data_IF_487220915673
#
_entry.id   IF_487220915673
#
_cell.length_a   1.000
_cell.length_b   1.000
_cell.length_c   1.000
_cell.angle_alpha   90.00
_cell.angle_beta   90.00
_cell.angle_gamma   90.00
#
_symmetry.space_group_name_H-M   'P 1'
#
loop_
_entity.id
_entity.type
_entity.pdbx_description
1 polymer ?
#
# COMPACT_ATOMS: atom_id res chain seq x y z
N UNK A 1 -109.09 58.66 -41.31
CA UNK A 1 -107.78 58.11 -42.87
C UNK A 1 -107.86 56.42 -42.24
N UNK A 2 -107.01 55.88 -43.14
CA UNK A 2 -106.42 54.42 -43.21
C UNK A 2 -105.49 54.38 -42.26
N UNK A 3 -104.73 53.06 -41.89
CA UNK A 3 -104.44 51.92 -42.23
C UNK A 3 -104.00 50.93 -41.40
N UNK A 4 -104.69 49.85 -41.69
CA UNK A 4 -104.25 48.51 -41.05
C UNK A 4 -103.22 48.14 -41.87
N UNK A 5 -101.99 47.59 -41.57
CA UNK A 5 -101.27 46.54 -42.18
C UNK A 5 -100.87 45.44 -41.59
N UNK A 6 -101.61 44.52 -42.17
CA UNK A 6 -101.25 43.23 -41.87
C UNK A 6 -100.04 42.24 -42.13
N UNK A 7 -99.25 41.76 -41.23
CA UNK A 7 -97.82 41.17 -41.03
C UNK A 7 -98.19 39.46 -41.48
N UNK A 8 -97.46 39.13 -42.37
CA UNK A 8 -96.93 37.83 -43.15
C UNK A 8 -96.20 37.01 -42.91
N UNK A 9 -96.67 35.93 -42.16
CA UNK A 9 -95.44 35.28 -42.05
C UNK A 9 -94.17 34.76 -42.76
N UNK A 10 -93.00 34.75 -42.58
CA UNK A 10 -91.88 34.41 -43.36
C UNK A 10 -91.61 32.91 -42.99
N UNK A 11 -91.21 32.38 -44.03
CA UNK A 11 -91.17 31.14 -44.87
C UNK A 11 -90.03 30.77 -44.02
N UNK A 12 -89.16 29.63 -43.94
CA UNK A 12 -88.37 29.26 -43.17
C UNK A 12 -87.09 29.01 -43.88
N UNK A 13 -85.93 29.25 -43.68
CA UNK A 13 -84.71 29.75 -43.94
C UNK A 13 -84.12 28.19 -44.48
N UNK A 14 -83.43 27.80 -45.42
CA UNK A 14 -83.02 26.35 -45.97
C UNK A 14 -81.63 26.14 -45.54
N UNK A 15 -81.45 25.15 -44.89
CA UNK A 15 -80.61 24.32 -43.94
C UNK A 15 -79.68 24.42 -44.18
N UNK A 16 -77.92 24.88 -43.68
CA UNK A 16 -77.31 24.38 -44.15
C UNK A 16 -76.67 23.08 -45.13
N UNK A 17 -76.41 22.72 -45.76
CA UNK A 17 -76.12 21.76 -46.73
C UNK A 17 -75.44 20.33 -45.46
N UNK A 18 -76.03 19.79 -45.25
CA UNK A 18 -75.48 18.09 -44.54
C UNK A 18 -74.17 17.65 -45.06
N UNK A 19 -74.31 17.45 -46.54
CA UNK A 19 -73.49 17.65 -46.91
C UNK A 19 -71.94 18.07 -46.92
N UNK A 20 -71.65 19.07 -46.88
CA UNK A 20 -70.60 20.19 -46.57
C UNK A 20 -70.18 20.03 -44.98
N UNK A 21 -71.26 19.76 -44.07
CA UNK A 21 -71.23 19.48 -42.45
C UNK A 21 -70.43 18.47 -42.71
N UNK A 22 -70.76 16.99 -42.80
CA UNK A 22 -70.23 15.86 -43.02
C UNK A 22 -68.99 15.74 -43.75
N UNK A 23 -68.54 16.25 -44.32
CA UNK A 23 -67.44 16.01 -44.79
C UNK A 23 -66.27 17.29 -44.33
N UNK A 24 -66.03 17.83 -43.68
CA UNK A 24 -65.86 18.59 -43.20
C UNK A 24 -65.88 17.97 -41.84
N UNK A 25 -66.23 17.24 -41.22
CA UNK A 25 -66.57 16.68 -40.13
C UNK A 25 -65.23 15.41 -40.32
N UNK A 26 -65.68 14.46 -41.47
CA UNK A 26 -64.86 13.52 -41.99
C UNK A 26 -63.48 13.91 -41.95
N UNK A 27 -62.99 14.81 -42.50
CA UNK A 27 -61.51 15.84 -42.81
C UNK A 27 -61.10 15.91 -41.40
N UNK A 28 -61.64 16.17 -40.61
CA UNK A 28 -61.59 16.18 -38.58
C UNK A 28 -61.59 14.90 -38.44
N UNK A 29 -62.30 13.92 -38.49
CA UNK A 29 -62.11 12.48 -38.37
C UNK A 29 -60.44 11.55 -38.92
N UNK A 30 -60.66 12.02 -40.17
CA UNK A 30 -59.44 11.89 -40.63
C UNK A 30 -58.13 12.18 -40.01
N UNK A 31 -58.06 13.47 -39.61
CA UNK A 31 -57.11 14.17 -39.28
C UNK A 31 -56.77 13.57 -37.61
N UNK A 32 -57.76 13.08 -37.17
CA UNK A 32 -57.73 12.02 -35.78
C UNK A 32 -56.93 11.03 -35.77
N UNK A 33 -57.90 10.18 -36.76
CA UNK A 33 -56.94 9.18 -36.92
C UNK A 33 -55.99 8.63 -37.59
N UNK A 34 -54.65 10.19 -38.21
CA UNK A 34 -53.96 10.17 -38.87
C UNK A 34 -52.79 10.76 -37.45
N UNK A 35 -52.70 11.46 -36.24
CA UNK A 35 -52.61 11.80 -35.16
C UNK A 35 -52.61 10.49 -34.17
N UNK A 36 -53.63 9.80 -34.43
CA UNK A 36 -53.98 8.54 -33.47
C UNK A 36 -52.61 7.90 -33.87
N UNK A 37 -52.99 7.44 -35.64
CA UNK A 37 -51.74 6.52 -35.78
C UNK A 37 -50.39 6.57 -35.40
N UNK A 38 -49.73 7.99 -35.89
CA UNK A 38 -48.42 8.58 -35.86
C UNK A 38 -48.51 8.36 -34.04
N UNK A 39 -49.47 8.87 -33.14
CA UNK A 39 -48.94 8.58 -31.75
C UNK A 39 -48.54 7.01 -31.20
N UNK A 40 -49.40 6.35 -31.83
CA UNK A 40 -49.57 4.36 -31.88
C UNK A 40 -48.37 4.16 -32.78
N UNK A 41 -48.16 4.69 -33.84
CA UNK A 41 -46.21 4.73 -34.39
C UNK A 41 -45.29 4.42 -33.49
N UNK A 42 -45.01 6.10 -32.66
CA UNK A 42 -43.98 6.57 -31.34
C UNK A 42 -44.47 5.59 -30.58
N UNK A 43 -45.45 5.03 -29.66
CA UNK A 43 -45.91 4.59 -28.65
C UNK A 43 -45.81 3.00 -28.60
N UNK A 44 -45.78 2.41 -29.50
CA UNK A 44 -45.34 1.10 -29.92
C UNK A 44 -44.24 0.45 -30.47
N UNK A 45 -43.90 0.79 -31.80
CA UNK A 45 -42.96 0.75 -33.05
C UNK A 45 -41.81 1.61 -32.50
N UNK A 46 -41.67 2.82 -31.94
CA UNK A 46 -40.65 3.56 -32.18
C UNK A 46 -39.67 3.98 -30.31
N UNK A 47 -40.88 2.95 -29.00
CA UNK A 47 -40.77 3.39 -28.34
C UNK A 47 -39.47 3.25 -27.39
N UNK A 48 -39.07 1.37 -27.58
CA UNK A 48 -37.51 1.51 -27.54
C UNK A 48 -36.45 2.19 -27.60
N UNK A 49 -36.57 3.14 -29.05
CA UNK A 49 -35.45 3.99 -29.69
C UNK A 49 -35.32 5.52 -29.10
N UNK A 50 -36.65 6.02 -28.82
CA UNK A 50 -37.09 6.55 -27.97
C UNK A 50 -36.56 6.90 -26.47
N UNK A 51 -37.03 5.81 -25.75
CA UNK A 51 -36.41 5.45 -24.75
C UNK A 51 -34.67 5.56 -24.01
N UNK A 52 -34.08 4.58 -25.47
CA UNK A 52 -32.74 4.84 -25.27
C UNK A 52 -32.33 5.76 -25.16
N UNK A 53 -32.89 6.67 -26.58
CA UNK A 53 -32.11 8.40 -26.44
C UNK A 53 -32.55 8.81 -25.36
N UNK A 54 -33.92 9.15 -24.81
CA UNK A 54 -33.66 9.89 -23.46
C UNK A 54 -32.95 9.10 -22.06
N UNK A 55 -32.46 8.10 -22.03
CA UNK A 55 -31.83 7.50 -21.13
C UNK A 55 -30.02 7.68 -21.59
N UNK A 56 -29.88 7.83 -22.57
CA UNK A 56 -28.51 8.30 -22.93
C UNK A 56 -28.60 9.85 -22.46
N UNK A 57 -29.24 10.94 -22.16
CA UNK A 57 -29.32 11.96 -22.15
C UNK A 57 -29.36 12.14 -20.67
N UNK A 58 -30.52 11.43 -19.99
CA UNK A 58 -30.72 11.20 -18.73
C UNK A 58 -30.46 10.34 -17.17
N UNK A 59 -29.90 9.43 -17.73
CA UNK A 59 -29.22 8.50 -17.20
C UNK A 59 -27.89 8.67 -16.78
N UNK A 60 -27.26 8.23 -15.43
CA UNK A 60 -26.10 8.53 -15.15
C UNK A 60 -25.95 7.48 -13.98
N UNK A 61 -24.52 6.60 -15.03
CA UNK A 61 -24.09 5.27 -13.80
C UNK A 61 -23.00 6.36 -13.27
N UNK A 62 -22.90 6.37 -11.61
CA UNK A 62 -22.14 6.82 -10.52
C UNK A 62 -21.46 5.52 -9.87
N UNK A 63 -20.13 5.39 -10.06
CA UNK A 63 -19.39 4.93 -9.41
C UNK A 63 -19.18 4.99 -7.63
N UNK A 64 -19.74 3.93 -6.89
CA UNK A 64 -19.68 4.58 -5.29
C UNK A 64 -18.10 3.95 -5.08
N UNK A 65 -17.24 4.82 -4.49
CA UNK A 65 -16.00 4.00 -4.38
C UNK A 65 -16.28 2.72 -2.71
N UNK A 66 -16.08 1.84 -2.96
CA UNK A 66 -15.55 1.27 -1.75
C UNK A 66 -14.41 1.93 -1.21
N UNK A 67 -14.25 1.48 0.38
CA UNK A 67 -13.56 1.91 1.33
C UNK A 67 -12.36 0.72 0.89
N UNK A 68 -11.01 1.15 1.39
CA UNK A 68 -10.06 0.82 1.28
C UNK A 68 -9.76 -0.30 2.95
N UNK A 69 -9.45 -1.34 2.80
CA UNK A 69 -9.29 -2.30 4.00
C UNK A 69 -8.69 -1.57 5.28
N UNK A 70 -9.01 -1.90 6.36
CA UNK A 70 -7.73 -1.01 7.31
C UNK A 70 -6.76 -2.09 8.01
N UNK A 71 -5.61 -1.62 7.82
CA UNK A 71 -4.98 -2.15 8.86
C UNK A 71 -4.38 -1.96 10.01
N UNK A 72 -4.30 -3.15 10.78
CA UNK A 72 -4.27 -3.48 12.37
C UNK A 72 -3.23 -3.99 12.38
N UNK A 73 -2.65 -3.33 13.68
CA UNK A 73 -1.88 -4.35 14.27
C UNK A 73 -1.78 -5.77 15.02
N UNK A 74 -1.24 -6.52 15.50
CA UNK A 74 -1.50 -7.41 16.32
C UNK A 74 -2.63 -7.27 17.33
N UNK A 75 -3.06 -6.65 17.87
CA UNK A 75 -4.06 -6.16 19.25
C UNK A 75 -5.04 -5.96 18.25
N UNK A 76 -4.90 -5.22 17.22
CA UNK A 76 -6.36 -4.23 16.31
C UNK A 76 -5.47 -3.04 16.73
N UNK A 77 -4.84 -2.19 16.98
CA UNK A 77 -4.68 -0.89 16.83
C UNK A 77 -4.61 -0.75 15.21
N UNK A 78 -5.45 0.05 15.04
CA UNK A 78 -4.89 0.85 13.50
C UNK A 78 -3.52 1.25 13.20
N UNK A 79 -2.97 0.90 11.99
CA UNK A 79 -2.04 1.24 11.61
C UNK A 79 -1.72 2.01 10.03
N UNK A 80 -3.12 1.60 9.55
CA UNK A 80 -3.47 2.17 8.16
C UNK A 80 -5.18 2.16 8.13
N UNK A 81 -5.45 3.17 7.88
CA UNK A 81 -6.81 3.51 7.52
C UNK A 81 -7.15 4.40 6.47
N UNK A 82 -8.53 4.30 6.07
CA UNK A 82 -9.22 5.38 5.16
C UNK A 82 -9.74 6.29 5.73
N UNK A 83 -9.84 7.75 5.87
CA UNK A 83 -10.62 8.91 6.34
C UNK A 83 -11.72 9.84 5.11
N UNK A 84 -12.73 9.43 5.45
CA UNK A 84 -13.18 10.60 4.46
C UNK A 84 -12.93 11.57 4.08
N UNK A 85 -12.68 11.83 2.78
CA UNK A 85 -12.71 13.16 2.19
C UNK A 85 -13.18 13.60 1.20
N UNK A 86 -12.60 14.86 0.44
CA UNK A 86 -13.62 15.36 -0.45
C UNK A 86 -12.48 15.95 -1.86
N UNK A 87 -12.15 15.48 -2.99
CA UNK A 87 -11.69 16.55 -4.05
C UNK A 87 -12.37 17.53 -3.92
N UNK A 88 -11.52 18.87 -3.82
CA UNK A 88 -12.09 19.99 -4.47
C UNK A 88 -11.94 20.25 -6.09
N UNK A 89 -12.83 20.35 -6.67
CA UNK A 89 -12.94 20.97 -8.46
C UNK A 89 -14.04 21.69 -8.94
N UNK A 90 -13.31 22.50 -10.08
CA UNK A 90 -13.73 23.20 -10.80
C UNK A 90 -13.89 23.17 -11.98
N UNK A 91 -14.91 23.58 -12.63
CA UNK A 91 -15.29 23.83 -13.50
C UNK A 91 -14.95 25.22 -14.34
N UNK A 92 -14.32 25.73 -15.14
CA UNK A 92 -13.58 26.89 -15.57
C UNK A 92 -14.78 27.13 -16.42
N UNK A 93 -14.88 26.49 -17.79
CA UNK A 93 -15.97 27.07 -18.23
C UNK A 93 -17.13 26.93 -17.83
N UNK A 94 -17.78 27.00 -17.06
CA UNK A 94 -19.18 27.46 -16.06
C UNK A 94 -18.48 28.85 -15.15
N UNK A 95 -17.61 28.42 -14.76
CA UNK A 95 -16.92 29.79 -13.54
C UNK A 95 -17.16 30.87 -14.53
N UNK A 96 -16.48 30.97 -15.83
CA UNK A 96 -16.53 32.31 -16.76
C UNK A 96 -17.62 32.70 -17.16
N UNK A 97 -18.62 31.57 -17.78
CA UNK A 97 -20.39 32.04 -18.21
C UNK A 97 -20.92 32.88 -16.91
N UNK A 98 -20.48 32.42 -15.88
CA UNK A 98 -21.15 33.39 -14.47
C UNK A 98 -19.83 34.52 -14.51
N UNK A 99 -19.20 34.97 -15.09
CA UNK A 99 -18.53 36.20 -15.00
C UNK A 99 -18.12 36.89 -13.63
N UNK A 100 -17.19 36.14 -13.13
CA UNK A 100 -16.82 35.87 -11.67
C UNK A 100 -16.10 36.94 -11.40
N UNK A 101 -16.19 37.81 -10.06
CA UNK A 101 -15.55 38.36 -9.43
C UNK A 101 -14.63 37.94 -9.02
N UNK A 102 -13.46 37.59 -9.12
CA UNK A 102 -11.93 37.31 -8.27
C UNK A 102 -11.64 37.92 -7.24
N UNK A 103 -12.29 39.33 -7.11
CA UNK A 103 -11.35 40.18 -6.45
C UNK A 103 -12.43 40.03 -4.66
N UNK A 104 -13.40 39.60 -5.30
CA UNK A 104 -14.67 38.93 -4.30
C UNK A 104 -13.92 38.11 -2.61
N UNK A 105 -14.47 38.95 -1.48
CA UNK A 105 -13.88 37.78 -0.22
C UNK A 105 -13.41 36.15 -0.64
N UNK A 106 -14.75 35.65 -1.14
CA UNK A 106 -15.36 34.45 -1.10
C UNK A 106 -13.87 34.01 -1.90
N UNK A 107 -13.44 34.60 -3.26
CA UNK A 107 -12.52 33.71 -3.58
C UNK A 107 -11.41 33.58 -3.19
N UNK A 108 -10.57 34.84 -2.31
CA UNK A 108 -9.86 34.88 -1.28
C UNK A 108 -9.67 34.04 -0.10
N UNK A 109 -10.90 33.74 0.45
CA UNK A 109 -11.02 32.55 1.08
C UNK A 109 -10.97 31.47 0.77
N UNK A 110 -11.04 30.93 -0.51
CA UNK A 110 -11.14 29.88 -1.23
C UNK A 110 -9.64 29.35 -1.09
N UNK A 111 -9.01 30.65 -1.67
CA UNK A 111 -7.68 30.38 -2.25
C UNK A 111 -6.48 30.17 -0.72
N UNK A 112 -7.38 30.43 0.78
CA UNK A 112 -7.24 30.01 1.91
C UNK A 112 -6.52 28.93 2.05
N UNK A 113 -7.99 28.77 1.95
CA UNK A 113 -8.75 27.47 2.75
C UNK A 113 -7.74 25.99 1.29
N UNK A 114 -7.58 26.38 0.41
CA UNK A 114 -6.59 25.57 -0.68
C UNK A 114 -5.06 25.83 -0.54
N UNK A 115 -4.57 26.75 0.30
CA UNK A 115 -3.21 27.06 0.74
C UNK A 115 -2.72 27.75 -0.92
N UNK A 116 -3.05 28.48 -0.94
CA UNK A 116 -2.30 28.68 -2.30
C UNK A 116 -2.79 30.60 -2.71
N UNK A 117 -2.11 31.25 -3.25
CA UNK A 117 -2.50 32.76 -3.69
C UNK A 117 -3.98 32.70 -4.27
N UNK A 118 -4.84 34.15 -3.76
CA UNK A 118 -5.79 34.25 -4.60
C UNK A 118 -5.34 34.65 -6.44
N UNK A 119 -3.82 35.37 -6.62
CA UNK A 119 -3.79 35.79 -8.19
C UNK A 119 -3.13 33.92 -8.71
N UNK A 120 -2.90 32.85 -7.98
CA UNK A 120 -2.48 31.71 -8.31
C UNK A 120 -4.26 30.99 -8.83
N UNK A 121 -4.93 30.91 -7.97
CA UNK A 121 -6.13 30.65 -8.47
C UNK A 121 -6.86 30.85 -9.19
N UNK A 122 -6.70 32.17 -9.25
CA UNK A 122 -7.52 33.17 -10.50
C UNK A 122 -6.77 32.67 -11.76
N UNK A 123 -5.37 32.63 -11.94
CA UNK A 123 -4.68 31.87 -13.26
C UNK A 123 -5.05 30.51 -13.48
N UNK A 124 -5.11 29.50 -12.19
CA UNK A 124 -5.20 28.31 -12.80
C UNK A 124 -6.52 28.06 -13.12
N UNK A 125 -7.59 28.97 -13.00
CA UNK A 125 -9.00 28.97 -13.70
C UNK A 125 -8.92 29.50 -15.00
N UNK A 126 -8.48 30.63 -14.96
CA UNK A 126 -8.30 31.37 -16.23
C UNK A 126 -7.60 30.36 -17.67
N UNK A 127 -6.18 30.03 -16.99
CA UNK A 127 -5.41 29.38 -18.41
C UNK A 127 -6.47 27.93 -19.14
N UNK A 128 -7.42 27.54 -17.59
CA UNK A 128 -7.82 26.20 -17.91
C UNK A 128 -9.64 26.34 -18.67
N UNK A 129 -9.71 27.89 -19.13
CA UNK A 129 -10.86 28.18 -19.09
C UNK A 129 -12.01 27.49 -20.35
N UNK A 130 -11.28 26.63 -20.99
CA UNK A 130 -11.97 25.62 -21.67
C UNK A 130 -12.27 24.33 -21.10
N UNK A 131 -11.92 24.15 -20.12
CA UNK A 131 -11.83 22.63 -19.54
C UNK A 131 -13.36 23.30 -18.50
N UNK A 132 -14.31 21.78 -18.36
CA UNK A 132 -15.39 21.17 -17.42
C UNK A 132 -15.00 20.79 -16.09
N UNK A 133 -13.73 20.22 -16.43
CA UNK A 133 -13.24 19.68 -15.12
C UNK A 133 -11.69 19.82 -14.56
N UNK A 134 -11.49 20.66 -13.84
CA UNK A 134 -9.89 20.79 -12.78
C UNK A 134 -10.27 20.54 -11.73
N UNK A 135 -8.70 19.73 -11.27
CA UNK A 135 -8.89 19.79 -9.39
C UNK A 135 -8.03 20.53 -9.58
N UNK A 136 -8.77 21.36 -8.32
CA UNK A 136 -8.03 22.30 -7.24
C UNK A 136 -7.40 21.64 -5.68
N UNK A 137 -7.75 20.94 -5.51
CA UNK A 137 -7.30 20.42 -4.15
C UNK A 137 -7.75 18.39 -3.74
N UNK A 138 -7.04 17.68 -3.99
CA UNK A 138 -7.29 16.36 -3.63
C UNK A 138 -7.30 16.09 -2.82
N UNK A 139 -8.20 15.46 -1.83
CA UNK A 139 -8.25 14.52 -0.74
C UNK A 139 -8.47 15.46 0.16
N UNK A 140 -8.99 16.62 0.13
CA UNK A 140 -8.82 17.54 1.58
C UNK A 140 -9.92 17.23 2.35
N UNK A 141 -9.38 17.28 3.91
CA UNK A 141 -11.00 16.83 4.88
C UNK A 141 -11.64 17.55 4.71
N UNK A 142 -13.15 16.73 5.43
CA UNK A 142 -14.25 17.22 5.30
C UNK A 142 -14.85 18.57 5.68
N UNK A 143 -13.82 18.86 7.15
CA UNK A 143 -13.96 20.40 7.48
C UNK A 143 -13.68 21.62 6.48
N UNK A 144 -12.77 21.17 5.68
CA UNK A 144 -12.34 22.05 4.69
C UNK A 144 -13.44 22.30 3.33
N UNK A 145 -13.44 21.05 3.16
CA UNK A 145 -14.83 20.90 2.57
C UNK A 145 -16.16 21.62 2.61
N UNK A 146 -16.56 21.58 3.99
CA UNK A 146 -17.71 22.20 4.36
C UNK A 146 -17.89 23.54 4.63
N UNK A 147 -16.91 24.11 4.66
CA UNK A 147 -16.55 25.81 4.41
C UNK A 147 -16.25 25.93 2.39
N UNK A 148 -15.54 25.38 2.31
CA UNK A 148 -15.95 25.28 0.41
C UNK A 148 -17.43 25.44 -0.10
N UNK A 149 -18.43 24.03 0.69
CA UNK A 149 -19.47 24.21 0.31
C UNK A 149 -20.21 25.63 0.74
N UNK A 150 -20.25 26.68 1.49
CA UNK A 150 -20.52 26.87 2.28
C UNK A 150 -20.57 28.59 1.23
N UNK A 151 -19.47 28.81 0.64
CA UNK A 151 -19.01 29.65 -0.33
C UNK A 151 -20.13 29.80 -1.54
N UNK A 152 -20.94 28.85 -1.53
CA UNK A 152 -22.01 28.88 -2.88
C UNK A 152 -21.27 29.67 -4.37
N UNK A 153 -20.00 28.90 -4.71
CA UNK A 153 -19.50 29.57 -5.85
C UNK A 153 -19.83 28.94 -6.98
N UNK A 154 -20.03 29.45 -7.59
CA UNK A 154 -20.06 29.00 -9.15
C UNK A 154 -19.25 27.98 -9.87
N UNK A 155 -19.74 26.63 -10.54
CA UNK A 155 -18.92 26.41 -10.98
C UNK A 155 -17.68 25.47 -10.12
N UNK A 156 -18.03 25.63 -8.78
CA UNK A 156 -17.20 25.17 -7.63
C UNK A 156 -18.07 23.82 -7.36
N UNK A 157 -17.35 22.35 -7.26
CA UNK A 157 -17.90 21.33 -6.20
C UNK A 157 -17.25 20.13 -6.22
N UNK A 158 -17.39 19.03 -5.61
CA UNK A 158 -17.39 18.49 -4.12
C UNK A 158 -16.94 16.91 -4.85
N UNK A 159 -16.15 15.75 -4.89
CA UNK A 159 -16.48 14.28 -5.75
C UNK A 159 -15.62 14.14 -4.35
N UNK A 160 -16.76 12.81 -3.96
CA UNK A 160 -16.72 12.06 -3.02
C UNK A 160 -14.99 11.50 -3.37
N UNK A 161 -14.06 11.41 -2.35
CA UNK A 161 -12.94 10.90 -2.10
C UNK A 161 -12.30 10.02 -0.89
N UNK A 162 -11.18 9.30 -0.43
CA UNK A 162 -10.77 9.09 0.82
C UNK A 162 -9.25 9.17 1.06
N UNK A 163 -8.64 9.93 1.94
CA UNK A 163 -7.52 9.92 2.38
C UNK A 163 -7.04 8.44 3.28
N UNK A 164 -5.54 7.99 2.96
CA UNK A 164 -5.59 6.85 3.62
C UNK A 164 -4.30 7.70 4.83
N UNK A 165 -5.00 7.57 6.13
CA UNK A 165 -3.91 7.93 6.81
C UNK A 165 -2.93 7.20 7.86
N UNK A 166 -2.35 7.05 8.67
CA UNK A 166 -1.20 6.38 9.36
C UNK A 166 -0.89 7.01 10.33
N UNK A 167 -1.57 6.80 11.48
CA UNK A 167 -1.12 7.07 12.82
C UNK A 167 0.32 6.72 13.38
N UNK A 168 1.35 6.05 13.03
CA UNK A 168 2.83 6.05 13.89
C UNK A 168 3.06 6.70 12.74
N UNK A 169 2.80 7.06 11.91
CA UNK A 169 3.50 8.14 10.77
C UNK A 169 5.52 7.53 10.21
N UNK A 170 6.20 8.20 10.65
CA UNK A 170 7.40 7.67 9.91
C UNK A 170 7.91 6.26 10.73
N UNK A 171 7.65 6.04 12.14
CA UNK A 171 7.94 4.92 12.81
C UNK A 171 7.54 3.47 11.57
N UNK A 172 6.55 3.77 10.81
CA UNK A 172 5.84 2.23 10.05
C UNK A 172 6.10 2.50 8.60
N UNK A 173 6.66 3.71 8.07
CA UNK A 173 6.53 4.35 6.66
C UNK A 173 6.86 2.79 5.65
N UNK A 174 8.24 2.76 6.23
CA UNK A 174 9.17 1.91 4.95
C UNK A 174 8.65 0.39 4.53
N UNK A 175 7.85 0.06 6.48
CA UNK A 175 6.74 -0.93 6.34
C UNK A 175 5.70 -1.08 5.84
N UNK A 176 4.44 -0.72 6.22
CA UNK A 176 3.16 -0.39 5.81
C UNK A 176 3.41 0.52 4.22
N UNK A 177 3.89 1.51 3.94
CA UNK A 177 4.25 1.93 2.62
C UNK A 177 3.11 2.44 2.28
N UNK A 178 2.63 3.40 1.57
CA UNK A 178 1.79 4.35 0.59
C UNK A 178 0.92 3.92 -0.09
N UNK A 179 -0.19 4.70 -0.05
CA UNK A 179 -1.16 4.80 -1.57
C UNK A 179 -1.01 6.24 -2.08
N UNK A 180 -1.10 6.18 -3.62
CA UNK A 180 -1.49 6.96 -4.15
C UNK A 180 -2.63 7.84 -4.67
N UNK A 181 -2.94 8.94 -5.17
CA UNK A 181 -3.90 9.30 -5.33
C UNK A 181 -5.20 8.92 -5.70
N UNK A 182 -5.25 7.69 -6.67
CA UNK A 182 -5.83 6.57 -6.50
C UNK A 182 -6.55 5.30 -5.75
N UNK A 183 -6.01 5.21 -4.28
CA UNK A 183 -5.64 4.66 -3.24
C UNK A 183 -5.07 3.22 -3.75
N UNK A 184 -4.10 3.35 -4.45
CA UNK A 184 -4.05 2.33 -4.99
C UNK A 184 -2.54 2.30 -4.12
N UNK A 185 -2.11 0.93 -3.34
CA UNK A 185 -0.58 0.94 -2.99
C UNK A 185 0.43 0.60 -3.85
N UNK A 186 1.35 1.93 -3.64
CA UNK A 186 2.62 2.11 -4.10
C UNK A 186 3.64 1.20 -3.75
N UNK A 187 3.48 1.39 -2.41
CA UNK A 187 4.88 0.93 -1.66
C UNK A 187 4.44 -0.20 -0.41
N UNK A 188 5.28 -1.03 -0.33
CA UNK A 188 5.45 -1.80 1.40
C UNK A 188 3.65 -2.99 1.58
N UNK A 189 3.55 -2.82 2.60
CA UNK A 189 2.50 -4.10 2.67
C UNK A 189 1.03 -3.13 2.14
N UNK A 190 0.99 -2.18 1.72
CA UNK A 190 0.23 -1.04 1.02
C UNK A 190 0.07 -1.66 -0.46
N UNK A 191 0.96 -2.06 -1.15
CA UNK A 191 1.15 -2.55 -2.80
C UNK A 191 0.78 -4.02 -2.35
N UNK A 192 1.24 -5.04 -1.98
CA UNK A 192 1.63 -5.95 -1.23
C UNK A 192 0.33 -6.60 -1.31
N UNK A 193 -0.78 -6.25 -0.21
CA UNK A 193 -2.32 -6.67 -0.36
C UNK A 193 -2.88 -5.45 -1.35
N UNK A 194 -2.55 -5.01 -2.20
CA UNK A 194 -3.65 -4.26 -2.72
C UNK A 194 -5.33 -4.75 -3.22
N UNK A 195 -4.65 -6.10 -3.52
CA UNK A 195 -5.83 -6.75 -4.08
C UNK A 195 -6.91 -7.01 -3.13
N UNK A 196 -6.78 -7.27 -1.77
CA UNK A 196 -7.17 -7.72 -0.52
C UNK A 196 -7.87 -6.36 0.02
N UNK A 197 -6.83 -5.19 -0.15
CA UNK A 197 -7.35 -4.19 0.51
C UNK A 197 -8.35 -3.58 -0.32
N UNK A 198 -8.45 -3.88 -1.77
CA UNK A 198 -9.69 -3.24 -2.44
C UNK A 198 -10.36 -4.02 -2.94
N UNK A 199 -11.87 -3.45 -2.78
CA UNK A 199 -12.99 -4.11 -3.49
C UNK A 199 -13.60 -3.43 -4.39
N UNK A 200 -14.82 -3.78 -5.27
CA UNK A 200 -14.93 -3.61 -6.78
C UNK A 200 -15.89 -2.33 -6.21
N UNK A 201 -16.35 -1.24 -6.99
CA UNK A 201 -17.09 -0.12 -6.93
C UNK A 201 -18.29 -0.78 -6.99
N UNK A 202 -19.05 -0.69 -6.02
CA UNK A 202 -20.30 0.08 -6.01
C UNK A 202 -20.90 0.47 -7.36
N UNK A 203 -22.34 0.13 -7.92
CA UNK A 203 -22.98 0.93 -9.02
C UNK A 203 -24.18 1.93 -8.43
N UNK A 204 -24.44 3.10 -8.79
CA UNK A 204 -25.34 3.67 -8.51
C UNK A 204 -26.22 4.31 -10.03
N UNK A 205 -26.91 4.10 -10.67
CA UNK A 205 -27.40 4.58 -11.82
C UNK A 205 -28.71 5.48 -11.82
N UNK A 206 -28.65 6.96 -11.69
CA UNK A 206 -29.30 7.59 -11.23
C UNK A 206 -30.57 8.38 -12.79
N UNK A 207 -30.93 8.76 -12.54
CA UNK A 207 -31.97 9.68 -13.85
C UNK A 207 -31.83 11.37 -12.98
N UNK A 208 -31.45 12.00 -14.24
CA UNK A 208 -31.27 13.35 -13.81
C UNK A 208 -32.27 14.02 -14.81
N UNK A 209 -32.55 15.74 -14.12
CA UNK A 209 -33.48 16.52 -15.13
C UNK A 209 -32.36 17.25 -15.80
N UNK A 210 -32.92 18.19 -16.72
CA UNK A 210 -32.23 19.08 -17.41
C UNK A 210 -31.30 20.16 -16.71
N UNK A 211 -31.78 20.49 -15.30
CA UNK A 211 -30.65 21.43 -14.16
C UNK A 211 -30.00 20.50 -13.92
N UNK A 212 -29.86 18.98 -14.23
CA UNK A 212 -28.53 18.10 -13.30
C UNK A 212 -28.93 17.48 -11.55
N UNK A 213 -30.43 17.87 -11.60
CA UNK A 213 -30.56 17.44 -10.41
C UNK A 213 -31.31 15.98 -10.32
N UNK A 214 -31.48 15.22 -9.42
CA UNK A 214 -31.44 14.08 -9.43
C UNK A 214 -32.88 13.47 -9.25
N UNK A 215 -33.49 13.20 -10.24
CA UNK A 215 -34.73 12.55 -9.77
C UNK A 215 -35.48 11.42 -9.62
N UNK A 216 -34.60 10.08 -10.01
CA UNK A 216 -35.02 8.67 -9.46
C UNK A 216 -33.43 8.03 -9.22
N UNK A 217 -33.77 6.92 -8.75
CA UNK A 217 -32.20 6.16 -8.52
C UNK A 217 -32.84 5.16 -9.29
N UNK A 218 -32.39 4.27 -10.44
CA UNK A 218 -32.55 3.13 -11.19
C UNK A 218 -31.97 2.14 -10.80
N UNK A 219 -30.89 1.87 -10.01
CA UNK A 219 -30.21 0.82 -9.49
C UNK A 219 -29.40 1.69 -8.59
N UNK A 220 -29.41 0.43 -7.30
CA UNK A 220 -28.16 0.83 -6.79
C UNK A 220 -27.54 -0.65 -5.61
N UNK A 221 -26.34 -0.52 -6.47
CA UNK A 221 -25.36 -1.94 -6.29
C UNK A 221 -24.53 -1.25 -4.85
N UNK A 222 -24.47 -1.39 -3.46
CA UNK A 222 -23.33 -1.20 -2.83
C UNK A 222 -22.09 -1.77 -2.91
N UNK A 223 -20.95 -0.86 -2.87
CA UNK A 223 -19.94 -1.06 -2.50
C UNK A 223 -19.65 -2.31 -1.84
N UNK A 224 -18.42 -3.03 -2.17
CA UNK A 224 -17.96 -4.21 -0.89
C UNK A 224 -16.90 -3.55 -0.17
N UNK A 225 -17.57 -4.33 0.90
CA UNK A 225 -16.34 -3.88 1.76
C UNK A 225 -15.32 -4.98 1.94
N UNK A 226 -14.14 -3.75 2.05
CA UNK A 226 -12.59 -4.70 1.74
C UNK A 226 -12.33 -5.04 2.99
N UNK A 227 -11.88 -6.24 3.43
CA UNK A 227 -11.49 -6.67 4.86
C UNK A 227 -10.19 -5.79 5.89
N UNK A 228 -10.55 -5.79 6.55
CA UNK A 228 -9.38 -5.74 7.90
C UNK A 228 -8.44 -6.44 7.36
N UNK A 229 -6.97 -6.25 7.34
CA UNK A 229 -5.95 -6.98 7.36
C UNK A 229 -5.64 -7.03 8.95
N UNK A 230 -4.93 -8.17 9.70
CA UNK A 230 -4.43 -8.04 11.09
C UNK A 230 -2.95 -8.67 10.35
N UNK A 231 -1.99 -7.39 11.31
CA UNK A 231 -0.52 -7.81 10.80
C UNK A 231 0.07 -8.37 11.59
N UNK A 232 1.29 -9.21 12.16
CA UNK A 232 1.74 -9.39 13.16
C UNK A 232 2.56 -8.52 13.80
N UNK A 233 2.94 -7.35 13.36
CA UNK A 233 3.27 -6.42 14.08
C UNK A 233 2.63 -5.72 15.18
N UNK A 234 3.93 -5.20 16.30
CA UNK A 234 3.07 -4.89 17.47
C UNK A 234 3.67 -3.43 17.58
N UNK A 235 2.36 -2.61 17.60
CA UNK A 235 2.45 -1.02 17.42
C UNK A 235 3.10 -0.68 17.79
N UNK A 236 3.80 -0.98 19.58
CA UNK A 236 4.34 -0.40 20.84
C UNK A 236 5.83 -1.14 20.22
N UNK A 237 6.17 -2.06 20.34
CA UNK A 237 7.25 -2.85 20.19
C UNK A 237 7.92 -1.64 18.66
N UNK A 238 6.89 -1.49 17.12
CA UNK A 238 7.61 -1.25 16.19
C UNK A 238 8.15 -0.01 16.83
N UNK A 239 7.35 1.39 17.65
CA UNK A 239 7.60 2.79 17.44
C UNK A 239 8.71 2.59 18.68
N UNK A 240 8.98 1.87 19.86
CA UNK A 240 10.20 1.76 20.73
C UNK A 240 11.73 1.33 19.53
N UNK A 241 11.42 0.54 18.78
CA UNK A 241 12.34 -0.11 17.79
C UNK A 241 13.07 1.16 16.80
N UNK A 242 11.76 1.74 16.40
CA UNK A 242 12.18 2.54 15.35
C UNK A 242 12.93 3.99 15.91
N UNK A 243 12.59 4.09 17.33
CA UNK A 243 12.88 5.33 17.82
C UNK A 243 14.89 5.19 18.71
N UNK A 244 14.52 4.16 18.92
CA UNK A 244 16.05 3.68 19.33
C UNK A 244 16.74 3.22 17.76
N UNK A 245 16.51 3.12 16.94
CA UNK A 245 17.01 2.83 15.75
C UNK A 245 17.44 4.53 15.41
N UNK A 246 16.42 5.69 15.08
CA UNK A 246 16.72 6.61 14.18
C UNK A 246 18.07 7.16 15.55
N UNK A 247 17.64 7.22 16.63
CA UNK A 247 18.86 7.86 17.89
C UNK A 247 20.17 7.60 17.77
N UNK A 248 20.16 6.25 17.92
CA UNK A 248 21.51 5.59 16.90
C UNK A 248 22.64 6.14 15.96
N UNK A 249 21.40 6.09 14.66
CA UNK A 249 21.84 6.34 13.46
C UNK A 249 22.26 7.77 13.59
N UNK A 250 21.16 8.56 14.04
CA UNK A 250 21.33 9.84 14.10
C UNK A 250 22.69 10.42 14.94
N UNK A 251 22.57 10.27 16.24
CA UNK A 251 24.03 9.96 17.30
C UNK A 251 25.44 9.82 16.45
N UNK A 252 25.30 8.50 15.47
CA UNK A 252 26.21 8.39 14.87
C UNK A 252 26.93 8.72 13.49
N UNK A 253 25.57 9.49 13.27
CA UNK A 253 26.14 10.33 12.23
C UNK A 253 26.02 9.16 10.83
N UNK A 254 25.53 8.27 10.85
CA UNK A 254 24.93 7.04 10.35
C UNK A 254 24.45 7.46 8.81
N UNK A 255 24.47 6.46 7.42
CA UNK A 255 24.13 6.87 6.44
C UNK A 255 22.25 6.50 6.40
N UNK A 256 22.29 5.23 7.19
CA UNK A 256 21.06 4.27 7.35
C UNK A 256 21.14 3.60 8.47
N UNK A 257 20.60 2.73 8.80
CA UNK A 257 19.90 1.45 9.55
C UNK A 257 18.65 0.70 9.31
N UNK A 258 18.59 -0.32 9.98
CA UNK A 258 17.83 -1.14 10.23
C UNK A 258 17.88 -2.06 11.11
N UNK A 259 16.53 -2.17 11.54
CA UNK A 259 16.28 -3.24 12.82
C UNK A 259 14.92 -3.76 12.58
N UNK A 260 14.99 -5.06 12.95
CA UNK A 260 14.28 -6.59 12.89
C UNK A 260 13.68 -7.34 13.84
N UNK A 261 12.85 -7.40 14.58
CA UNK A 261 12.18 -8.58 15.31
C UNK A 261 11.83 -9.64 15.16
N UNK A 262 11.30 -11.05 15.34
CA UNK A 262 11.17 -11.61 14.71
C UNK A 262 10.87 -12.58 15.89
N UNK A 263 8.87 -13.00 16.08
CA UNK A 263 9.27 -14.15 17.05
C UNK A 263 9.57 -15.69 16.80
N UNK A 264 10.42 -15.86 18.04
CA UNK A 264 11.62 -17.39 17.33
C UNK A 264 10.48 -18.59 17.43
N UNK A 265 9.25 -18.48 17.90
CA UNK A 265 8.54 -19.81 17.77
C UNK A 265 7.06 -19.62 16.72
N UNK A 266 6.82 -18.45 16.35
CA UNK A 266 6.24 -18.80 14.78
C UNK A 266 6.93 -18.06 13.72
N UNK A 267 7.94 -17.51 13.45
CA UNK A 267 8.54 -16.34 12.74
C UNK A 267 7.67 -15.22 12.22
N UNK A 268 6.29 -14.66 13.26
CA UNK A 268 5.89 -13.71 13.15
C UNK A 268 6.68 -12.34 13.02
N UNK A 269 6.63 -11.00 12.44
CA UNK A 269 7.57 -9.86 12.36
C UNK A 269 6.90 -9.35 13.54
N UNK A 270 7.56 -8.79 14.93
CA UNK A 270 7.00 -8.42 15.18
C UNK A 270 6.95 -6.77 15.49
N UNK A 271 8.00 -6.51 14.87
CA UNK A 271 8.73 -4.88 14.45
C UNK A 271 9.58 -5.14 13.21
N UNK A 272 10.16 -4.21 12.32
CA UNK A 272 10.77 -3.90 11.05
C UNK A 272 10.75 -2.26 10.81
N UNK A 273 11.92 -1.73 11.30
CA UNK A 273 12.00 -0.42 10.93
C UNK A 273 13.48 0.34 10.25
N UNK A 274 13.27 1.04 9.25
CA UNK A 274 14.12 1.25 8.35
C UNK A 274 14.42 2.81 8.61
N UNK A 275 15.55 3.13 9.29
CA UNK A 275 16.07 4.79 8.91
C UNK A 275 17.03 5.02 7.76
N UNK A 276 17.09 6.30 7.40
CA UNK A 276 16.19 7.36 7.28
C UNK A 276 14.68 6.91 6.95
N UNK A 277 13.82 7.70 6.96
CA UNK A 277 12.44 7.20 7.35
C UNK A 277 11.75 8.74 6.69
N UNK A 278 10.25 8.78 6.44
CA UNK A 278 9.26 9.72 5.65
C UNK A 278 8.12 9.91 6.29
N UNK A 279 7.51 10.76 6.77
CA UNK A 279 5.98 11.15 7.29
C UNK A 279 5.26 10.19 5.77
N UNK A 280 4.02 9.36 6.23
CA UNK A 280 3.75 8.53 5.17
C UNK A 280 2.40 9.35 4.71
N UNK A 281 1.75 10.30 5.84
CA UNK A 281 0.48 11.11 5.41
C UNK A 281 0.85 12.77 4.60
N UNK A 282 2.33 12.54 4.52
CA UNK A 282 2.68 13.89 3.61
C UNK A 282 4.11 13.18 3.00
N UNK A 283 3.97 12.60 2.12
CA UNK A 283 5.00 12.15 1.53
C UNK A 283 5.43 12.88 -0.23
N UNK A 284 5.03 13.75 -0.23
CA UNK A 284 5.63 14.64 -1.68
C UNK A 284 6.98 15.20 -1.28
N UNK A 285 7.90 15.12 -1.68
CA UNK A 285 9.08 15.50 -1.88
C UNK A 285 9.69 14.24 -0.83
N UNK A 286 9.42 13.68 -0.44
CA UNK A 286 10.10 12.42 0.23
C UNK A 286 11.54 11.82 -1.24
N UNK A 287 12.32 11.19 -0.44
CA UNK A 287 13.40 10.94 -1.20
C UNK A 287 13.10 9.54 -1.07
N UNK A 288 14.11 8.86 -2.50
CA UNK A 288 14.29 7.51 -2.67
C UNK A 288 14.95 6.58 -1.55
N UNK A 289 15.79 7.46 -0.83
CA UNK A 289 16.34 7.10 0.57
C UNK A 289 15.93 6.89 1.53
N UNK A 290 14.75 7.73 2.23
CA UNK A 290 13.52 7.97 3.03
C UNK A 290 12.88 6.57 2.43
N UNK A 291 12.01 6.60 1.38
CA UNK A 291 11.26 5.78 0.99
C UNK A 291 11.70 4.24 0.89
N UNK A 292 13.14 4.14 1.35
CA UNK A 292 13.47 2.09 1.09
C UNK A 292 13.50 1.88 2.53
N UNK A 293 12.95 0.41 2.03
CA UNK A 293 13.56 -0.60 3.54
C UNK A 293 14.59 -1.32 3.86
N UNK A 294 15.22 -0.30 4.06
CA UNK A 294 16.54 -1.00 4.31
C UNK A 294 16.60 -2.47 4.56
N UNK A 295 15.54 -3.00 5.55
CA UNK A 295 16.05 -4.12 6.20
C UNK A 295 15.70 -5.40 5.40
N UNK A 296 14.77 -4.92 3.88
CA UNK A 296 15.05 -6.04 3.21
C UNK A 296 15.20 -5.47 1.30
N UNK A 297 15.52 -4.35 1.31
CA UNK A 297 15.74 -4.32 0.03
C UNK A 297 17.74 -3.77 -0.20
N UNK A 298 18.63 -3.70 1.73
CA UNK A 298 20.02 -3.33 1.05
C UNK A 298 20.62 -4.61 2.13
N UNK A 299 21.86 -4.95 1.07
CA UNK A 299 22.55 -6.24 1.89
C UNK A 299 23.65 -6.00 2.26
N UNK A 300 24.68 -6.88 3.19
CA UNK A 300 25.66 -6.54 3.72
C UNK A 300 26.40 -7.19 3.87
N UNK A 301 27.94 -7.62 3.99
CA UNK A 301 28.62 -8.78 4.48
C UNK A 301 28.23 -8.93 6.04
N UNK A 302 27.78 -10.31 6.52
CA UNK A 302 27.08 -10.42 7.77
C UNK A 302 28.40 -10.40 8.73
N UNK A 303 29.49 -10.73 8.45
CA UNK A 303 30.89 -10.04 9.45
C UNK A 303 30.72 -11.62 10.58
N UNK A 304 30.82 -11.43 11.59
CA UNK A 304 30.40 -12.34 12.57
C UNK A 304 29.67 -12.99 13.18
N UNK A 305 28.34 -12.27 12.76
CA UNK A 305 27.20 -12.80 13.00
C UNK A 305 27.31 -14.29 12.42
N UNK A 306 28.08 -14.74 11.60
CA UNK A 306 27.77 -16.52 10.89
C UNK A 306 28.76 -17.57 11.91
N UNK A 307 29.41 -16.78 12.72
CA UNK A 307 30.72 -17.43 13.64
C UNK A 307 29.68 -18.47 14.23
N UNK A 308 28.45 -18.53 14.98
CA UNK A 308 27.36 -19.53 15.84
C UNK A 308 27.50 -20.60 14.75
N UNK A 309 26.88 -20.60 13.47
CA UNK A 309 26.74 -21.32 12.91
C UNK A 309 27.90 -21.84 11.91
N UNK A 310 29.37 -21.66 12.47
CA UNK A 310 30.58 -22.71 12.10
C UNK A 310 30.74 -23.13 13.32
N UNK A 311 30.44 -22.80 14.34
CA UNK A 311 30.69 -23.73 15.48
C UNK A 311 29.49 -24.88 15.50
N UNK A 312 28.26 -24.56 15.14
CA UNK A 312 27.05 -25.09 15.43
C UNK A 312 27.37 -26.41 14.05
N UNK A 313 28.36 -26.48 12.95
CA UNK A 313 28.26 -27.43 12.16
C UNK A 313 30.01 -27.71 12.58
N UNK A 314 30.98 -27.52 12.82
CA UNK A 314 31.59 -28.41 13.59
C UNK A 314 31.42 -28.91 14.55
N UNK A 315 30.81 -28.91 15.37
CA UNK A 315 30.23 -29.96 16.59
C UNK A 315 29.58 -30.88 15.72
N UNK A 316 28.44 -30.62 15.10
CA UNK A 316 27.89 -31.32 13.65
C UNK A 316 28.32 -32.67 13.65
N UNK A 317 29.71 -31.98 12.94
CA UNK A 317 30.94 -32.85 12.24
C UNK A 317 31.26 -33.66 13.23
N UNK A 318 31.56 -33.64 14.27
CA UNK A 318 32.81 -34.02 15.37
C UNK A 318 34.08 -33.43 14.85
N UNK A 319 34.04 -32.54 14.50
CA UNK A 319 35.35 -31.49 14.34
C UNK A 319 36.25 -30.99 15.49
N UNK A 320 34.78 -30.58 16.08
CA UNK A 320 35.11 -29.78 17.67
C UNK A 320 34.68 -30.12 18.52
N UNK A 321 35.03 -30.49 20.04
CA UNK A 321 33.61 -30.39 21.38
C UNK A 321 33.28 -29.31 21.77
N UNK A 322 32.96 -29.35 22.76
CA UNK A 322 32.42 -28.18 23.88
C UNK A 322 33.80 -27.63 24.61
N UNK A 323 34.64 -28.83 24.69
CA UNK A 323 35.98 -28.71 25.43
C UNK A 323 37.45 -28.25 24.26
N UNK A 324 37.04 -28.51 23.09
CA UNK A 324 38.11 -28.36 22.38
C UNK A 324 38.63 -27.04 22.76
N UNK A 325 40.15 -27.09 22.84
CA UNK A 325 41.08 -26.27 22.76
C UNK A 325 41.88 -26.02 21.06
N UNK A 326 41.44 -24.78 20.85
CA UNK A 326 41.80 -24.93 19.40
C UNK A 326 42.86 -23.53 19.32
N UNK A 327 44.30 -23.90 18.65
CA UNK A 327 44.90 -22.98 18.41
C UNK A 327 44.19 -21.16 17.62
N UNK A 328 44.37 -20.46 18.37
CA UNK A 328 44.02 -18.87 17.83
C UNK A 328 45.26 -17.82 17.44
N UNK A 329 46.28 -18.56 17.10
CA UNK A 329 47.14 -17.84 16.89
C UNK A 329 47.36 -17.26 15.32
N UNK A 330 47.83 -16.15 15.20
CA UNK A 330 47.90 -15.24 13.79
C UNK A 330 48.57 -16.39 12.68
N UNK A 331 47.50 -17.05 11.70
CA UNK A 331 48.22 -17.94 10.90
C UNK A 331 48.09 -17.21 9.12
N UNK A 332 48.93 -17.91 8.31
CA UNK A 332 48.85 -17.71 7.03
C UNK A 332 47.52 -18.60 6.09
N UNK A 333 47.49 -18.03 5.19
CA UNK A 333 46.16 -19.09 4.26
C UNK A 333 46.21 -18.29 2.82
N UNK A 334 46.95 -19.42 1.89
CA UNK A 334 47.19 -18.84 0.66
C UNK A 334 47.89 -17.06 0.72
N UNK A 335 48.71 -17.22 1.62
CA UNK A 335 49.75 -16.28 1.71
C UNK A 335 48.97 -14.64 2.41
N UNK A 336 47.84 -15.13 2.51
CA UNK A 336 47.18 -13.91 3.65
C UNK A 336 46.99 -14.42 5.07
N UNK A 337 47.18 -13.44 5.67
CA UNK A 337 47.42 -13.21 7.40
C UNK A 337 46.41 -13.28 7.87
N UNK A 338 45.88 -14.30 8.67
CA UNK A 338 44.74 -13.96 9.29
C UNK A 338 44.81 -13.96 10.80
N UNK A 339 44.30 -13.16 11.42
CA UNK A 339 44.46 -12.34 12.97
C UNK A 339 43.11 -12.20 13.53
N UNK A 340 42.98 -11.69 14.88
CA UNK A 340 42.12 -11.44 15.58
C UNK A 340 42.61 -9.79 16.08
N UNK A 341 41.64 -9.56 16.74
CA UNK A 341 41.49 -8.08 17.05
C UNK A 341 42.61 -8.18 18.38
N UNK A 342 42.39 -9.27 19.37
CA UNK A 342 43.29 -9.75 20.24
C UNK A 342 44.16 -10.46 20.02
N UNK A 343 44.81 -10.81 21.56
CA UNK A 343 45.86 -12.15 20.93
C UNK A 343 45.35 -12.92 21.97
N UNK A 344 44.89 -14.22 21.66
CA UNK A 344 44.52 -14.97 22.47
C UNK A 344 45.56 -16.81 21.81
N UNK A 345 46.57 -16.92 22.91
CA UNK A 345 46.95 -18.53 21.70
C UNK A 345 46.33 -19.62 21.54
N UNK A 346 44.77 -19.56 22.25
CA UNK A 346 44.12 -21.05 22.06
C UNK A 346 42.57 -20.35 23.04
N UNK A 347 41.91 -20.85 22.50
CA UNK A 347 40.21 -20.85 23.19
C UNK A 347 39.79 -22.15 22.56
N UNK A 348 38.72 -22.01 23.58
CA UNK A 348 37.30 -23.14 23.15
C UNK A 348 36.57 -22.72 22.45
N UNK A 349 35.50 -23.22 21.87
CA UNK A 349 34.46 -22.80 21.15
C UNK A 349 33.55 -21.66 21.37
N UNK A 350 33.67 -22.13 22.85
CA UNK A 350 32.72 -20.64 23.75
C UNK A 350 33.92 -19.42 23.56
N UNK A 351 35.00 -19.72 24.23
CA UNK A 351 36.02 -18.36 23.96
C UNK A 351 36.04 -17.83 22.60
N UNK A 352 35.88 -19.05 21.36
CA UNK A 352 35.75 -18.13 20.40
C UNK A 352 35.04 -17.37 19.73
N UNK A 353 33.43 -17.86 20.17
CA UNK A 353 32.45 -16.78 20.40
C UNK A 353 32.20 -15.69 21.01
N UNK A 354 32.97 -15.82 22.16
CA UNK A 354 33.15 -14.79 23.04
C UNK A 354 34.52 -13.67 22.83
N UNK A 355 34.88 -13.98 22.26
CA UNK A 355 36.23 -13.04 21.59
C UNK A 355 35.70 -12.74 20.58
N UNK A 356 35.22 -13.40 19.54
CA UNK A 356 35.10 -13.43 17.79
C UNK A 356 35.96 -13.57 17.47
N UNK A 357 36.63 -14.49 17.80
CA UNK A 357 37.77 -15.34 16.92
C UNK A 357 37.61 -15.87 15.67
N UNK A 358 38.15 -14.34 14.17
CA UNK A 358 38.32 -15.22 13.55
C UNK A 358 39.26 -16.72 12.95
N UNK A 359 40.01 -16.24 13.37
CA UNK A 359 41.75 -17.61 13.42
C UNK A 359 40.87 -18.72 13.86
N UNK A 360 39.78 -18.43 15.11
CA UNK A 360 39.42 -19.95 15.54
C UNK A 360 38.28 -20.49 14.69
N UNK A 361 37.10 -19.87 13.73
CA UNK A 361 36.47 -19.95 13.13
C UNK A 361 37.11 -20.35 11.78
N UNK A 362 37.92 -19.86 11.31
CA UNK A 362 39.03 -20.51 10.19
C UNK A 362 39.33 -21.88 10.19
N UNK A 363 39.82 -22.04 11.64
CA UNK A 363 40.63 -23.20 11.68
C UNK A 363 39.20 -24.75 11.41
N UNK A 364 38.37 -24.24 12.07
CA UNK A 364 37.13 -25.29 11.87
C UNK A 364 36.70 -25.00 10.60
N UNK A 365 36.50 -24.12 10.00
CA UNK A 365 36.18 -23.83 8.31
C UNK A 365 37.56 -25.01 7.40
N UNK A 366 38.19 -24.88 7.67
CA UNK A 366 39.32 -25.22 6.87
C UNK A 366 39.50 -27.08 7.19
N UNK A 367 38.74 -27.64 8.35
CA UNK A 367 38.46 -28.48 8.45
C UNK A 367 37.83 -29.62 7.80
N UNK A 368 36.58 -28.48 7.59
CA UNK A 368 35.79 -28.87 6.73
C UNK A 368 35.35 -29.28 5.27
N UNK A 369 34.84 -30.28 4.54
CA UNK A 369 34.29 -29.95 3.09
C UNK A 369 33.82 -28.53 2.90
N UNK A 370 34.62 -28.01 1.42
CA UNK A 370 34.31 -26.90 0.92
C UNK A 370 32.49 -26.06 1.12
N UNK A 371 31.36 -27.42 1.14
CA UNK A 371 30.29 -27.50 0.73
C UNK A 371 29.14 -27.23 2.08
N UNK A 372 30.14 -27.61 3.15
CA UNK A 372 29.57 -27.37 4.30
C UNK A 372 28.80 -26.34 4.81
N UNK A 373 29.66 -25.27 5.06
CA UNK A 373 29.18 -24.04 5.41
C UNK A 373 28.09 -23.44 4.13
N UNK A 374 28.38 -23.59 3.44
CA UNK A 374 27.43 -23.10 2.12
C UNK A 374 26.05 -23.98 2.65
N UNK A 375 25.80 -25.24 2.56
CA UNK A 375 24.67 -26.09 3.10
C UNK A 375 24.21 -25.73 4.65
N UNK A 376 25.09 -25.17 5.21
CA UNK A 376 24.46 -24.94 6.49
C UNK A 376 23.80 -23.42 6.69
N UNK A 377 24.25 -22.71 6.10
CA UNK A 377 23.93 -20.89 5.72
C UNK A 377 22.61 -21.13 5.46
N UNK A 378 22.90 -21.60 4.51
CA UNK A 378 21.40 -21.87 3.69
C UNK A 378 20.17 -22.71 4.20
N UNK A 379 20.22 -23.67 5.36
CA UNK A 379 19.50 -24.18 5.59
C UNK A 379 18.82 -23.38 6.73
N UNK A 380 19.75 -22.23 7.48
CA UNK A 380 19.05 -21.26 8.21
C UNK A 380 18.32 -20.03 7.41
N UNK A 381 18.09 -20.42 6.09
CA UNK A 381 17.51 -19.29 5.33
C UNK A 381 18.32 -18.58 4.06
N UNK A 382 19.90 -18.00 4.30
CA UNK A 382 20.91 -17.51 4.01
C UNK A 382 20.54 -17.55 2.80
N UNK A 383 20.94 -16.47 2.12
CA UNK A 383 20.95 -16.43 0.32
C UNK A 383 19.25 -17.07 -0.34
N UNK A 384 18.88 -17.31 0.38
CA UNK A 384 17.14 -17.84 -0.31
C UNK A 384 16.22 -16.21 0.21
N UNK A 385 15.34 -16.09 -0.88
CA UNK A 385 13.86 -15.17 -0.60
C UNK A 385 13.38 -15.68 0.75
N UNK A 386 12.78 -14.60 1.72
CA UNK A 386 12.02 -14.30 3.01
C UNK A 386 10.43 -15.33 2.72
N UNK A 387 10.44 -15.02 1.66
CA UNK A 387 8.69 -15.19 1.15
C UNK A 387 7.61 -13.91 1.65
N UNK A 388 8.20 -13.06 2.15
CA UNK A 388 7.05 -12.07 2.68
C UNK A 388 6.08 -11.60 2.08
N UNK A 389 6.60 -11.64 0.74
CA UNK A 389 5.48 -10.94 0.08
C UNK A 389 5.82 -9.26 -0.41
N UNK A 390 6.69 -8.60 0.37
CA UNK A 390 6.85 -6.92 0.33
C UNK A 390 7.74 -6.86 -1.03
N UNK A 391 7.40 -5.86 -1.65
CA UNK A 391 7.58 -5.50 -3.38
C UNK A 391 9.29 -5.23 -2.99
N UNK A 392 10.35 -5.26 -4.13
CA UNK A 392 11.99 -4.99 -3.98
C UNK A 392 12.69 -5.35 -2.90
N UNK A 393 12.31 -6.82 -2.08
CA UNK A 393 12.84 -7.61 -1.16
C UNK A 393 14.29 -8.11 -2.26
N UNK A 394 15.44 -7.94 -1.45
CA UNK A 394 16.69 -8.36 -2.20
C UNK A 394 16.73 -9.94 -1.60
N UNK A 395 18.20 -10.58 -2.23
CA UNK A 395 18.25 -11.71 -1.47
C UNK A 395 19.96 -11.67 -1.41
N UNK A 396 20.34 -10.62 -1.98
CA UNK A 396 21.63 -10.56 -2.06
C UNK A 396 22.40 -11.18 -2.38
N UNK A 397 23.64 -11.99 -2.09
CA UNK A 397 24.73 -12.37 -2.86
C UNK A 397 24.59 -13.75 -1.88
N UNK A 398 24.76 -14.77 -2.64
CA UNK A 398 25.29 -16.17 -1.82
C UNK A 398 25.83 -16.86 -2.73
N UNK A 399 27.05 -17.87 -2.87
CA UNK A 399 28.24 -18.51 -3.81
C UNK A 399 27.18 -20.12 -4.26
N UNK A 400 25.88 -20.44 -4.57
CA UNK A 400 25.68 -21.31 -4.56
C UNK A 400 25.82 -22.44 -5.54
N UNK A 401 26.22 -21.92 -6.46
CA UNK A 401 26.69 -22.49 -7.86
C UNK A 401 28.30 -23.18 -7.62
N UNK A 402 29.08 -22.14 -6.64
CA UNK A 402 30.69 -22.55 -6.25
C UNK A 402 31.06 -23.48 -6.24
N UNK A 403 31.75 -24.67 -6.78
CA UNK A 403 32.26 -25.57 -6.79
C UNK A 403 33.76 -25.85 -6.81
N UNK A 404 34.15 -24.77 -6.95
CA UNK A 404 36.10 -24.87 -6.15
C UNK A 404 35.85 -23.87 -5.61
N UNK A 405 36.93 -23.84 -4.32
CA UNK A 405 37.19 -23.07 -3.18
C UNK A 405 38.38 -22.95 -3.09
N UNK A 406 39.22 -21.45 -3.15
CA UNK A 406 40.54 -21.51 -2.34
C UNK A 406 40.67 -21.93 -1.00
N UNK A 407 41.67 -21.97 -0.04
CA UNK A 407 41.65 -22.33 1.26
C UNK A 407 41.48 -20.81 1.84
N UNK A 408 41.69 -19.74 1.55
CA UNK A 408 41.25 -18.47 1.50
C UNK A 408 39.61 -18.12 1.60
N UNK A 409 39.25 -18.27 0.72
CA UNK A 409 37.43 -18.16 0.21
C UNK A 409 37.22 -18.69 1.54
N UNK A 410 37.30 -20.34 2.09
CA UNK A 410 37.14 -20.90 2.80
C UNK A 410 36.44 -20.36 4.27
N UNK A 411 38.05 -19.59 4.65
CA UNK A 411 38.81 -19.17 6.02
C UNK A 411 37.65 -17.60 6.05
N UNK A 412 37.67 -17.15 4.85
CA UNK A 412 36.75 -15.99 4.58
C UNK A 412 34.98 -15.98 4.64
N UNK A 413 34.63 -17.07 4.39
CA UNK A 413 33.17 -17.13 4.92
C UNK A 413 33.01 -17.45 5.95
N UNK A 414 33.79 -18.44 6.69
CA UNK A 414 33.37 -18.92 8.32
C UNK A 414 33.71 -17.28 8.86
N UNK A 415 33.74 -16.65 9.02
CA UNK A 415 33.91 -15.25 9.60
C UNK A 415 32.57 -13.97 8.59
N UNK A 416 32.03 -14.56 7.82
CA UNK A 416 30.86 -13.64 6.93
C UNK A 416 31.36 -12.56 6.00
N UNK A 417 32.55 -13.08 5.16
CA UNK A 417 32.94 -12.27 4.00
C UNK A 417 32.66 -13.83 2.71
N UNK A 418 32.36 -12.92 1.61
CA UNK A 418 32.10 -13.70 0.21
C UNK A 418 30.54 -14.32 0.32
N UNK A 419 29.64 -13.34 0.88
CA UNK A 419 28.19 -13.35 0.91
C UNK A 419 27.71 -12.21 1.53
N UNK A 420 26.72 -11.57 0.55
CA UNK A 420 25.64 -10.68 1.22
C UNK A 420 24.47 -11.40 1.55
N UNK A 421 23.62 -10.85 3.15
CA UNK A 421 22.23 -11.25 3.63
C UNK A 421 21.94 -9.52 3.74
N UNK A 422 20.39 -10.04 3.80
CA UNK A 422 19.42 -8.60 4.65
C UNK A 422 19.63 -9.03 5.83
N UNK A 423 19.56 -7.52 6.47
CA UNK A 423 19.06 -7.63 8.07
C UNK A 423 18.14 -8.94 8.45
N UNK A 424 16.84 -8.66 7.08
CA UNK A 424 15.69 -9.80 7.24
C UNK A 424 16.19 -10.79 7.90
N UNK A 425 17.03 -11.26 6.50
CA UNK A 425 17.63 -12.88 6.26
C UNK A 425 18.57 -13.23 7.44
N UNK A 426 19.14 -12.33 8.11
CA UNK A 426 20.05 -12.69 9.37
C UNK A 426 19.17 -12.74 10.56
N UNK A 427 18.08 -11.89 10.60
CA UNK A 427 17.41 -12.28 11.53
C UNK A 427 16.32 -13.30 11.53
N UNK A 428 16.07 -14.16 10.22
CA UNK A 428 15.64 -15.14 9.94
C UNK A 428 16.30 -16.62 10.71
N UNK A 429 17.48 -16.03 10.37
CA UNK A 429 18.63 -17.28 10.76
C UNK A 429 18.70 -17.43 12.55
N UNK A 430 18.65 -16.66 12.91
CA UNK A 430 18.89 -16.21 14.12
C UNK A 430 17.59 -16.76 15.08
N UNK A 431 16.56 -16.36 14.34
CA UNK A 431 14.51 -16.84 14.95
C UNK A 431 15.40 -18.38 14.97
N UNK A 432 15.80 -18.59 13.74
CA UNK A 432 15.92 -20.37 13.79
C UNK A 432 16.46 -20.76 14.80
N UNK A 433 18.14 -20.45 15.09
CA UNK A 433 18.73 -20.90 15.85
C UNK A 433 18.32 -20.60 17.64
N UNK A 434 17.40 -20.08 17.57
CA UNK A 434 16.82 -19.19 19.16
C UNK A 434 15.61 -20.73 18.96
N UNK A 435 14.88 -20.61 17.94
CA UNK A 435 13.86 -22.12 18.30
C UNK A 435 14.73 -23.73 18.23
N UNK A 436 15.98 -23.45 18.74
CA UNK A 436 16.61 -24.91 18.53
C UNK A 436 16.53 -25.30 17.30
N UNK A 437 16.82 -24.36 16.22
CA UNK A 437 17.07 -25.45 14.93
C UNK A 437 15.93 -25.18 13.92
N UNK A 438 14.84 -25.12 14.81
CA UNK A 438 13.27 -24.96 14.32
C UNK A 438 13.30 -23.85 13.18
N UNK A 439 13.07 -24.20 11.94
CA UNK A 439 13.10 -22.81 10.90
C UNK A 439 11.58 -22.74 10.64
N UNK A 440 10.88 -21.32 10.63
CA UNK A 440 9.78 -21.03 10.53
C UNK A 440 9.59 -20.12 9.03
N UNK A 441 9.15 -20.01 8.54
CA UNK A 441 8.57 -19.04 7.32
C UNK A 441 8.23 -17.89 8.20
N UNK A 442 8.99 -16.71 7.71
CA UNK A 442 8.43 -15.41 7.99
C UNK A 442 6.64 -14.77 7.38
N UNK A 443 6.43 -14.47 8.72
CA UNK A 443 5.13 -13.45 8.21
C UNK A 443 4.96 -12.15 9.06
N UNK A 444 4.23 -11.16 8.38
CA UNK A 444 4.04 -9.98 8.44
C UNK A 444 2.74 -9.50 8.98
N UNK A 445 1.86 -11.34 8.76
CA UNK A 445 0.24 -11.08 9.09
C UNK A 445 0.10 -12.42 10.30
N UNK A 446 -0.66 -11.98 10.86
CA UNK A 446 -0.98 -12.89 12.26
C UNK A 446 -1.24 -14.19 12.17
N UNK A 447 -0.67 -14.73 12.87
CA UNK A 447 -1.10 -16.33 12.30
C UNK A 447 -1.71 -16.97 13.58
N UNK A 448 -2.75 -17.60 13.06
CA UNK A 448 -4.00 -17.99 14.09
C UNK A 448 -3.43 -19.63 14.67
N UNK A 449 -2.55 -20.35 14.06
CA UNK A 449 -2.50 -21.90 14.23
C UNK A 449 -0.61 -22.06 14.90
N UNK A 450 -0.54 -22.92 15.26
CA UNK A 450 0.94 -23.55 15.65
C UNK A 450 1.12 -23.78 14.45
N UNK A 451 2.57 -22.76 14.18
CA UNK A 451 3.50 -22.60 12.83
C UNK A 451 4.16 -24.18 13.00
N UNK A 452 3.92 -24.90 12.58
CA UNK A 452 4.96 -26.40 12.14
C UNK A 452 6.19 -25.59 11.07
N UNK A 453 7.42 -25.91 11.76
CA UNK A 453 8.41 -25.31 11.38
C UNK A 453 9.20 -26.63 10.79
N UNK A 454 10.26 -26.62 10.21
CA UNK A 454 11.02 -27.86 9.27
C UNK A 454 12.56 -27.96 10.15
N UNK A 455 12.87 -28.76 11.09
CA UNK A 455 13.96 -29.22 11.57
C UNK A 455 15.10 -29.29 10.92
N UNK A 456 16.10 -28.05 11.27
CA UNK A 456 17.16 -28.23 9.93
C UNK A 456 18.50 -27.57 11.11
N UNK A 457 18.50 -28.04 11.97
CA UNK A 457 19.94 -28.33 12.72
C UNK A 457 19.13 -29.43 14.17
N UNK A 458 20.41 -30.01 14.72
CA UNK A 458 19.92 -31.30 15.96
C UNK A 458 20.02 -29.77 17.27
N UNK A 459 18.87 -30.37 17.78
CA UNK A 459 17.80 -29.21 18.98
C UNK A 459 19.53 -29.07 19.97
N UNK A 460 20.33 -30.57 20.21
CA UNK A 460 21.09 -30.04 21.46
C UNK A 460 22.17 -29.33 20.87
N UNK A 461 22.86 -29.32 19.79
CA UNK A 461 23.66 -28.44 19.45
C UNK A 461 23.25 -27.16 19.33
N UNK A 462 21.43 -27.02 18.87
CA UNK A 462 21.57 -25.40 18.52
C UNK A 462 21.29 -24.65 20.07
N UNK A 463 20.63 -25.70 20.86
CA UNK A 463 20.93 -25.63 22.30
C UNK A 463 22.53 -25.12 22.96
N UNK A 464 23.28 -25.64 22.66
CA UNK A 464 24.65 -25.79 23.48
C UNK A 464 25.40 -24.54 22.12
N UNK A 465 25.09 -24.18 21.51
CA UNK A 465 25.29 -23.20 20.91
C UNK A 465 24.99 -21.62 21.03
N UNK A 466 23.58 -21.46 21.60
CA UNK A 466 23.14 -20.60 22.05
C UNK A 466 23.95 -20.28 23.74
N UNK A 467 23.63 -21.36 24.36
CA UNK A 467 24.20 -21.05 25.64
C UNK A 467 26.10 -20.49 25.86
N UNK A 468 26.93 -20.70 24.57
CA UNK A 468 28.21 -20.03 24.62
C UNK A 468 27.84 -19.02 24.01
N UNK A 469 26.98 -18.41 23.14
CA UNK A 469 26.39 -16.76 22.50
C UNK A 469 26.18 -15.98 23.86
N UNK A 470 25.82 -16.82 25.49
CA UNK A 470 25.24 -16.22 26.19
C UNK A 470 26.79 -15.50 26.61
N UNK A 471 27.50 -15.95 26.75
CA UNK A 471 29.31 -15.41 27.22
C UNK A 471 29.43 -14.14 26.27
N UNK A 472 28.84 -13.66 25.01
CA UNK A 472 29.11 -12.58 24.54
C UNK A 472 28.76 -11.30 25.18
N UNK A 473 27.39 -11.52 26.05
CA UNK A 473 26.47 -10.36 26.67
C UNK A 473 27.39 -10.66 28.62
N UNK A 474 27.65 -11.48 28.79
CA UNK A 474 28.32 -11.00 30.08
C UNK A 474 30.08 -10.38 30.19
N UNK A 475 30.02 -9.52 31.01
CA UNK A 475 31.56 -8.85 31.19
C UNK A 475 32.62 -9.74 30.91
N UNK A 476 33.49 -9.97 29.89
CA UNK A 476 34.49 -10.36 29.58
C UNK A 476 35.83 -10.37 29.86
#
# INVERSE_FOLDING_TARGET
MKNKQSIRPSSPEKGFSNVRYNILLAGIALIFIVLVARLTGLQLFDHAVLENAADRRSVRTLALPAQRGTLTDRYGVVLAMSVPARDIIADPKRIAAAHPDFAEARWAFLADLLDITPEELRRTIQDNSDKEFLFLKKKSPLSLSRAVSQLHLPGISQKYNENRYYPLGEASASLIGVTGAENRGLSGIEQSFNTVLRKDFGVKKIRKNARGGVISVIQYDAPETAPAIRLSIDSVLQYIVYSRLREGVEQHHAQSGAAVLVSVNTGEILAMASYPSFNPNRFSGATSAEMRNVAINDSFEPGSTVKPFVILEGLRRHIISSSTLLDTRPFRVDGHLIRDVGYWPALTPTGILQKSSDTGVSHIALAMPSDALVKTYSSFGLGKPTGLGLPGESTGYFPFSRHRWADIERATFAFGYGLRVTPLQLARAYATLGACGVYHPLSVTRLSAPVYGEQVADPKLADAVIRMMESDVLPG
#
